data_IF_129310123379
#
_entry.id   IF_129310123379
#
_cell.length_a   1.000
_cell.length_b   1.000
_cell.length_c   1.000
_cell.angle_alpha   90.00
_cell.angle_beta   90.00
_cell.angle_gamma   90.00
#
_symmetry.space_group_name_H-M   'P 1'
#
loop_
_entity.id
_entity.type
_entity.pdbx_description
1 polymer ?
#
# COMPACT_ATOMS: atom_id res chain seq x y z
N UNK A 1 5.15 -12.88 -14.42
CA UNK A 1 4.23 -13.95 -13.79
C UNK A 1 4.87 -14.77 -12.01
N UNK A 2 5.99 -14.51 -11.89
CA UNK A 2 6.66 -14.57 -10.94
C UNK A 2 6.60 -14.30 -9.86
N UNK A 3 6.65 -12.94 -9.69
CA UNK A 3 6.43 -11.96 -8.59
C UNK A 3 5.46 -11.84 -8.15
N UNK A 4 4.32 -11.98 -8.44
CA UNK A 4 2.94 -12.19 -8.18
C UNK A 4 2.54 -13.51 -7.24
N UNK A 5 2.81 -14.76 -7.54
CA UNK A 5 2.91 -15.93 -6.71
C UNK A 5 3.68 -15.87 -5.69
N UNK A 6 4.79 -15.15 -5.32
CA UNK A 6 5.71 -15.03 -4.57
C UNK A 6 5.02 -14.24 -3.52
N UNK A 7 4.45 -12.98 -3.71
CA UNK A 7 3.73 -12.12 -2.71
C UNK A 7 2.44 -13.05 -2.02
N UNK A 8 1.84 -13.80 -2.98
CA UNK A 8 0.58 -14.26 -2.10
C UNK A 8 1.22 -15.14 -1.59
N UNK A 9 2.29 -16.06 -1.63
CA UNK A 9 2.77 -17.05 -0.49
C UNK A 9 3.60 -16.23 0.12
N UNK A 10 3.77 -15.22 0.62
CA UNK A 10 4.67 -14.41 1.57
C UNK A 10 3.64 -13.41 2.12
N UNK A 11 2.28 -13.10 1.98
CA UNK A 11 1.25 -12.41 3.12
C UNK A 11 0.38 -13.46 3.50
N UNK A 12 0.68 -14.95 3.22
CA UNK A 12 -0.15 -15.95 4.02
C UNK A 12 0.70 -16.37 4.67
N UNK A 13 1.92 -16.53 4.74
CA UNK A 13 2.92 -16.94 5.51
C UNK A 13 3.00 -16.41 7.78
N UNK A 14 2.98 -16.93 8.10
CA UNK A 14 3.01 -16.42 9.67
C UNK A 14 4.38 -15.54 9.77
N UNK A 15 4.60 -14.44 9.13
CA UNK A 15 6.07 -13.63 8.91
C UNK A 15 5.02 -12.52 9.53
N UNK A 16 5.90 -12.25 10.67
CA UNK A 16 5.14 -10.94 11.73
C UNK A 16 5.55 -9.41 10.69
N UNK A 17 6.59 -9.62 9.28
CA UNK A 17 7.20 -8.35 8.70
C UNK A 17 7.46 -8.81 7.69
N UNK A 18 6.91 -8.21 6.42
CA UNK A 18 7.46 -8.12 4.98
C UNK A 18 7.92 -6.31 4.96
N UNK A 19 8.99 -6.73 4.37
CA UNK A 19 9.74 -5.38 3.29
C UNK A 19 9.69 -5.44 1.94
N UNK A 20 9.29 -4.64 1.62
CA UNK A 20 8.96 -4.10 0.36
C UNK A 20 10.22 -3.34 -0.54
N UNK A 21 11.05 -3.23 -1.38
CA UNK A 21 12.30 -2.15 -1.82
C UNK A 21 12.24 -2.13 -3.14
N UNK A 22 12.51 -0.79 -3.84
CA UNK A 22 12.92 -0.45 -4.83
C UNK A 22 11.24 -0.61 -6.22
N UNK A 23 10.43 -0.40 -4.90
CA UNK A 23 8.78 -0.61 -5.41
C UNK A 23 8.17 0.49 -6.22
N UNK A 24 7.76 0.50 -7.26
CA UNK A 24 7.10 2.02 -8.48
C UNK A 24 6.05 2.17 -7.66
N UNK A 25 5.29 3.61 -7.52
CA UNK A 25 3.68 3.75 -6.88
C UNK A 25 2.55 2.35 -7.49
N UNK A 26 2.66 2.03 -8.75
CA UNK A 26 1.79 1.20 -9.32
C UNK A 26 1.62 -0.28 -8.40
N UNK A 27 3.10 -0.38 -8.48
CA UNK A 27 3.53 -2.31 -7.22
C UNK A 27 3.08 -1.60 -5.78
N UNK A 28 3.35 -0.63 -5.45
CA UNK A 28 2.63 -0.12 -4.49
C UNK A 28 0.98 -0.69 -3.89
N UNK A 29 0.56 -0.07 -4.84
CA UNK A 29 -0.89 -0.17 -5.13
C UNK A 29 -1.26 -1.83 -5.65
N UNK A 30 -0.49 -2.57 -6.01
CA UNK A 30 -0.67 -3.92 -6.22
C UNK A 30 -0.70 -4.65 -4.96
N UNK A 31 0.30 -4.26 -4.23
CA UNK A 31 0.74 -5.13 -2.61
C UNK A 31 -0.51 -4.80 -2.06
N UNK A 32 -1.02 -3.98 -2.13
CA UNK A 32 -2.38 -3.20 -1.34
C UNK A 32 -3.35 -3.73 -1.28
N UNK A 33 -3.21 -3.72 -3.01
CA UNK A 33 -4.82 -4.55 -3.15
C UNK A 33 -4.77 -6.21 -2.97
N UNK A 34 -3.77 -6.50 -3.18
CA UNK A 34 -3.43 -8.11 -2.55
C UNK A 34 -3.68 -8.12 -1.32
N UNK A 35 -2.88 -7.56 -0.45
CA UNK A 35 -3.36 -8.11 1.16
C UNK A 35 -4.68 -7.68 1.15
N UNK A 36 -5.64 -6.16 0.66
CA UNK A 36 -6.67 -6.38 0.92
C UNK A 36 -7.65 -7.58 0.63
N UNK A 37 -7.40 -8.44 -0.26
CA UNK A 37 -8.22 -9.04 -1.11
C UNK A 37 -8.05 -10.76 -0.02
N UNK A 38 -7.01 -10.89 0.28
CA UNK A 38 -6.05 -11.68 0.88
C UNK A 38 -6.64 -11.63 2.29
N UNK A 39 -6.72 -11.09 3.29
CA UNK A 39 -6.10 -11.41 4.62
C UNK A 39 -7.24 -10.76 5.59
N UNK A 40 -8.63 -10.92 4.60
CA UNK A 40 -10.10 -10.20 5.69
C UNK A 40 -9.80 -9.90 6.74
N UNK A 41 -9.01 -8.45 6.45
CA UNK A 41 -8.49 -7.47 7.70
C UNK A 41 -8.26 -6.48 6.94
N UNK A 42 -9.37 -5.22 8.02
CA UNK A 42 -8.96 -4.01 7.63
C UNK A 42 -8.01 -3.66 7.03
N UNK A 43 -7.30 -3.05 6.16
CA UNK A 43 -6.01 -2.46 5.53
C UNK A 43 -5.62 -0.57 5.73
N UNK A 44 -4.97 0.06 6.22
CA UNK A 44 -4.53 0.94 6.50
C UNK A 44 -3.38 1.11 5.50
N UNK A 45 -3.64 2.36 4.79
CA UNK A 45 -2.35 2.52 3.95
C UNK A 45 -1.91 4.35 4.78
N UNK A 46 -0.78 4.42 4.49
CA UNK A 46 -0.09 5.91 4.77
C UNK A 46 0.95 6.03 4.35
N UNK A 47 1.10 7.46 3.78
CA UNK A 47 2.26 7.78 2.91
C UNK A 47 2.15 9.67 2.57
N UNK A 48 3.07 10.26 2.54
CA UNK A 48 3.01 11.55 2.17
C UNK A 48 3.45 12.05 1.07
N UNK A 49 3.89 11.62 0.03
CA UNK A 49 4.36 11.52 -1.40
C UNK A 49 3.09 10.91 -2.37
N UNK A 50 3.31 11.80 -3.74
CA UNK A 50 2.32 11.09 -4.92
C UNK A 50 2.50 9.82 -5.25
N UNK A 51 3.69 9.08 -4.95
CA UNK A 51 4.07 8.07 -4.94
C UNK A 51 3.12 7.15 -4.17
N UNK A 52 2.36 7.24 -3.48
CA UNK A 52 1.65 6.66 -2.07
C UNK A 52 0.07 6.58 -2.57
N UNK A 53 -0.13 8.09 -3.56
CA UNK A 53 -1.59 8.08 -3.78
C UNK A 53 -2.49 6.86 -3.73
N UNK A 54 -1.96 6.23 -5.06
CA UNK A 54 -2.68 4.75 -5.11
C UNK A 54 -2.77 3.77 -4.25
N UNK A 55 -1.32 3.61 -3.39
CA UNK A 55 -1.57 2.67 -2.38
C UNK A 55 -2.99 3.33 -1.36
N UNK A 56 -3.17 4.48 -1.18
CA UNK A 56 -3.46 4.78 0.03
C UNK A 56 -5.08 4.88 -0.64
N UNK A 57 -5.65 4.98 -1.96
CA UNK A 57 -6.90 5.47 -2.28
C UNK A 57 -7.14 3.72 -2.44
N UNK A 58 -6.66 2.49 -2.40
CA UNK A 58 -6.37 1.21 -2.57
C UNK A 58 -7.04 0.74 -1.15
N UNK A 59 -7.01 1.23 -0.39
CA UNK A 59 -6.87 0.85 1.43
C UNK A 59 -8.02 0.94 1.40
N UNK A 60 -8.53 -0.09 2.71
CA UNK A 60 -9.39 0.57 3.60
C UNK A 60 -9.26 2.05 4.23
N UNK A 61 -8.45 2.05 5.02
CA UNK A 61 -8.28 3.59 5.28
C UNK A 61 -7.22 4.17 4.64
N UNK A 62 -6.87 5.78 4.47
CA UNK A 62 -5.97 5.81 3.52
C UNK A 62 -5.46 7.00 4.31
N UNK A 63 -4.17 7.17 4.78
CA UNK A 63 -3.61 8.30 5.77
C UNK A 63 -2.94 8.96 4.68
N UNK A 64 -2.76 10.04 4.35
CA UNK A 64 -1.85 11.22 3.77
C UNK A 64 -1.41 12.11 4.53
N UNK A 65 -0.09 12.58 4.61
CA UNK A 65 0.58 13.33 5.65
C UNK A 65 0.88 14.44 4.81
N UNK A 66 0.90 15.68 5.13
CA UNK A 66 0.86 16.95 4.57
C UNK A 66 2.61 17.15 4.80
N UNK A 67 3.36 17.18 3.70
CA UNK A 67 4.76 17.35 3.98
C UNK A 67 4.99 18.91 3.02
N UNK A 68 6.30 19.74 2.88
CA UNK A 68 6.60 21.15 2.16
C UNK A 68 6.87 20.51 0.75
N UNK A 69 6.88 19.79 0.18
CA UNK A 69 7.37 18.85 -1.00
C UNK A 69 5.78 18.58 -1.97
N UNK A 70 4.98 18.51 -1.14
CA UNK A 70 3.60 18.46 -1.39
C UNK A 70 2.68 18.06 -0.62
N UNK A 71 0.97 17.86 -1.24
CA UNK A 71 0.07 17.76 -0.33
C UNK A 71 -1.08 16.71 -1.14
N UNK A 72 -0.38 16.04 -2.00
CA UNK A 72 -1.08 15.27 -3.01
C UNK A 72 -1.60 14.05 -2.17
N UNK A 73 -0.47 13.63 -1.02
CA UNK A 73 -1.21 12.25 -0.56
C UNK A 73 -2.22 12.95 0.34
N UNK A 74 -2.22 13.65 1.27
CA UNK A 74 -2.84 14.13 2.15
C UNK A 74 -4.44 14.40 1.54
N UNK A 75 -4.18 15.45 0.32
CA UNK A 75 -5.32 15.30 -0.64
C UNK A 75 -6.33 13.88 -0.83
N UNK A 76 -5.69 12.85 -1.31
CA UNK A 76 -5.78 11.50 -1.70
C UNK A 76 -6.60 10.70 -0.43
N UNK A 77 -6.32 11.46 0.70
CA UNK A 77 -6.47 10.35 1.79
C UNK A 77 -8.51 10.77 2.30
N UNK A 78 -8.85 9.65 3.28
CA UNK A 78 -9.77 9.23 3.52
C UNK A 78 -10.58 10.33 4.46
N UNK A 79 -9.68 11.43 5.07
CA UNK A 79 -9.86 12.62 6.11
C UNK A 79 -9.02 13.85 5.66
#
# INVERSE_FOLDING_TARGET
METKEFLEKRIQSPKRTVICCRVSPLQKALVAKLVKRQLKAILLAIGDGTNDVLMIQVAHVGVGISSLEGVQAARSADS
#
